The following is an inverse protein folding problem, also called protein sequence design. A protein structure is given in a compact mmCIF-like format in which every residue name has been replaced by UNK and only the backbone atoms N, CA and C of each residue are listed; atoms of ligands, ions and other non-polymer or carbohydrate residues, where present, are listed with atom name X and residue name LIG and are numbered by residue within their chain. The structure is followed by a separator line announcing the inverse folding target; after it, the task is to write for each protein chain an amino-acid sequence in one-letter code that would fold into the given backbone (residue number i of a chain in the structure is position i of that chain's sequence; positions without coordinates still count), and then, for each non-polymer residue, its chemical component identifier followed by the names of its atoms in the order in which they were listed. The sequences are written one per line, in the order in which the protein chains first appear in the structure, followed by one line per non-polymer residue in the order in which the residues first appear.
data_IF_621553663191
#
_entry.id   IF_621553663191
#
_cell.length_a   1.000
_cell.length_b   1.000
_cell.length_c   1.000
_cell.angle_alpha   90.00
_cell.angle_beta   90.00
_cell.angle_gamma   90.00
#
_symmetry.space_group_name_H-M   'P 1'
#
loop_
_entity.id
_entity.type
_entity.pdbx_description
1 polymer ?
#
# COMPACT_ATOMS: atom_id res chain seq x y z
N UNK A 1 -4.83 14.11 -7.39
CA UNK A 1 -4.17 14.58 -8.86
C UNK A 1 -4.04 14.20 -9.76
N UNK A 2 -4.63 13.95 -10.79
CA UNK A 2 -4.83 12.83 -11.77
C UNK A 2 -3.69 13.30 -12.16
N UNK A 3 -3.02 11.77 -12.04
CA UNK A 3 -1.49 11.57 -12.60
C UNK A 3 -1.45 11.55 -14.02
N UNK A 4 -2.71 11.07 -14.48
CA UNK A 4 -2.58 11.20 -16.32
C UNK A 4 -2.15 12.64 -16.81
N UNK A 5 -2.29 13.81 -15.94
CA UNK A 5 -2.27 15.34 -16.25
C UNK A 5 -0.62 15.78 -15.69
N UNK A 6 -0.12 14.78 -14.92
CA UNK A 6 1.27 15.61 -14.60
C UNK A 6 1.91 15.10 -15.90
N UNK A 7 2.92 16.19 -15.98
CA UNK A 7 3.63 16.68 -17.12
C UNK A 7 5.05 15.59 -16.81
N UNK A 8 5.65 15.23 -15.49
CA UNK A 8 6.58 14.63 -15.21
C UNK A 8 6.40 12.95 -15.27
N UNK A 9 5.23 12.60 -15.14
CA UNK A 9 5.11 11.02 -15.40
C UNK A 9 4.74 10.66 -16.46
N UNK A 10 3.42 11.83 -17.35
CA UNK A 10 4.03 11.41 -19.06
C UNK A 10 4.75 11.28 -19.47
N UNK A 11 6.04 12.34 -19.03
CA UNK A 11 7.45 12.05 -19.32
C UNK A 11 8.38 11.12 -19.33
N UNK A 12 8.16 10.42 -18.42
CA UNK A 12 8.48 9.57 -17.55
C UNK A 12 8.49 7.85 -18.48
N UNK A 13 6.86 8.07 -18.67
CA UNK A 13 6.14 6.80 -19.63
C UNK A 13 6.69 7.07 -20.76
N UNK A 14 6.64 8.34 -21.40
CA UNK A 14 7.20 8.29 -22.79
C UNK A 14 8.67 7.85 -23.15
N UNK A 15 9.55 8.43 -21.70
CA UNK A 15 11.15 7.44 -22.16
C UNK A 15 11.34 6.56 -22.05
N UNK A 16 10.48 5.72 -21.41
CA UNK A 16 10.48 4.24 -21.10
C UNK A 16 10.11 3.49 -22.42
N UNK A 17 9.09 3.87 -23.46
CA UNK A 17 9.02 3.10 -24.65
C UNK A 17 7.43 2.38 -23.69
N UNK A 18 7.26 2.57 -22.83
CA UNK A 18 6.32 1.40 -22.02
C UNK A 18 4.70 1.76 -21.72
N UNK A 19 4.94 2.85 -22.77
CA UNK A 19 3.38 3.36 -22.39
C UNK A 19 2.14 2.60 -22.82
N UNK A 20 2.25 1.59 -23.77
CA UNK A 20 1.41 0.45 -23.83
C UNK A 20 0.96 -0.36 -22.25
N UNK A 21 2.03 -0.26 -21.32
CA UNK A 21 1.72 -1.30 -20.28
C UNK A 21 0.96 -0.12 -19.27
N UNK A 22 1.16 0.73 -19.40
CA UNK A 22 0.60 2.14 -18.26
C UNK A 22 -0.90 2.21 -18.61
N UNK A 23 -1.98 2.62 -17.64
CA UNK A 23 -2.91 2.59 -17.63
C UNK A 23 -2.88 3.77 -16.06
N UNK A 24 -3.60 4.47 -16.54
CA UNK A 24 -3.98 5.48 -16.00
C UNK A 24 -5.52 5.38 -15.22
N UNK A 25 -5.70 4.95 -14.23
CA UNK A 25 -7.11 5.10 -13.90
C UNK A 25 -7.63 5.73 -13.59
N UNK A 26 -7.37 6.78 -13.16
CA UNK A 26 -7.66 8.08 -12.11
C UNK A 26 -8.64 7.86 -11.37
N UNK A 27 -9.33 8.50 -11.36
CA UNK A 27 -10.84 8.35 -10.31
C UNK A 27 -11.83 7.71 -10.24
N UNK A 28 -11.88 6.23 -9.46
CA UNK A 28 -12.89 5.46 -10.03
C UNK A 28 -14.20 5.28 -8.59
N UNK A 29 -15.60 4.65 -9.11
CA UNK A 29 -16.14 4.38 -7.85
C UNK A 29 -15.38 3.27 -6.90
N UNK A 30 -15.68 3.71 -5.51
CA UNK A 30 -14.85 3.21 -4.35
C UNK A 30 -15.27 1.49 -4.32
N UNK A 31 -16.36 1.07 -4.76
CA UNK A 31 -16.51 -0.45 -5.13
C UNK A 31 -15.64 -1.13 -5.97
N UNK A 32 -14.98 -0.22 -6.95
CA UNK A 32 -14.45 -0.94 -8.03
C UNK A 32 -12.93 -0.98 -7.56
N UNK A 33 -12.55 -0.29 -6.64
CA UNK A 33 -10.83 0.08 -5.82
C UNK A 33 -10.87 -1.55 -5.25
N UNK A 34 -11.78 -2.17 -4.46
CA UNK A 34 -11.67 -3.65 -4.25
C UNK A 34 -11.31 -4.53 -5.01
N UNK A 35 -11.78 -4.51 -6.43
CA UNK A 35 -11.87 -5.26 -7.44
C UNK A 35 -10.47 -5.15 -8.46
N UNK A 36 -9.75 -4.30 -8.00
CA UNK A 36 -8.26 -3.98 -8.50
C UNK A 36 -7.47 -4.30 -7.72
N UNK A 37 -7.67 -4.53 -6.19
CA UNK A 37 -6.70 -4.71 -5.02
C UNK A 37 -6.79 -6.39 -5.53
N UNK A 38 -8.13 -6.86 -5.34
CA UNK A 38 -8.06 -8.16 -5.43
C UNK A 38 -7.52 -9.36 -6.85
N UNK A 39 -7.55 -8.00 -8.10
CA UNK A 39 -7.08 -9.05 -8.82
C UNK A 39 -5.51 -8.69 -9.32
N UNK A 40 -5.11 -7.74 -8.31
CA UNK A 40 -3.69 -6.88 -9.05
C UNK A 40 -2.64 -8.49 -8.54
N UNK A 41 -1.68 -8.87 -9.16
CA UNK A 41 -0.07 -9.37 -8.87
C UNK A 41 0.38 -8.53 -7.93
N UNK A 42 0.63 -7.61 -7.25
CA UNK A 42 1.49 -7.44 -6.32
C UNK A 42 0.26 -4.91 -6.50
N UNK A 43 0.62 -4.90 -5.24
CA UNK A 43 0.05 -3.56 -4.76
C UNK A 43 1.62 -3.06 -4.39
N UNK A 44 2.13 -1.54 -5.28
CA UNK A 44 3.10 -1.27 -5.04
C UNK A 44 2.73 0.49 -4.34
N UNK A 45 3.68 0.91 -3.29
CA UNK A 45 3.10 2.26 -2.81
C UNK A 45 3.98 2.72 -2.18
N UNK A 46 4.92 3.53 -3.06
CA UNK A 46 6.22 4.04 -2.74
C UNK A 46 6.26 5.87 -1.95
N UNK A 47 4.73 5.50 -1.26
CA UNK A 47 4.89 7.40 -1.09
C UNK A 47 5.94 7.88 0.02
N UNK A 48 6.38 9.36 -0.27
CA UNK A 48 6.97 9.85 0.26
C UNK A 48 6.74 10.19 1.94
N UNK A 49 5.49 10.29 2.03
CA UNK A 49 4.61 10.32 3.72
C UNK A 49 3.39 10.19 3.62
N UNK A 50 3.15 9.49 4.68
CA UNK A 50 1.45 9.28 4.75
C UNK A 50 1.16 9.37 6.28
N UNK A 51 0.34 9.81 6.59
CA UNK A 51 -0.59 10.08 7.61
C UNK A 51 -0.92 8.87 8.83
N UNK A 52 -1.25 7.45 7.86
CA UNK A 52 -1.67 6.10 8.74
C UNK A 52 -0.94 5.29 7.04
N UNK A 53 -2.09 5.02 6.13
CA UNK A 53 -1.22 3.74 4.99
C UNK A 53 -2.72 3.41 4.72
N UNK A 54 -3.89 3.79 5.12
CA UNK A 54 -5.25 2.74 4.30
C UNK A 54 -4.99 1.94 3.09
N UNK A 55 -4.53 2.46 2.28
CA UNK A 55 -4.46 1.44 0.82
C UNK A 55 -3.68 0.59 0.93
N UNK A 56 -2.42 0.28 1.64
CA UNK A 56 -1.87 -0.93 2.07
C UNK A 56 -2.84 -2.03 2.48
N UNK A 57 -3.10 -1.57 3.69
CA UNK A 57 -4.35 -2.34 4.75
C UNK A 57 -5.26 -2.82 3.70
N UNK A 58 -6.03 -2.21 3.19
CA UNK A 58 -7.06 -2.69 2.26
C UNK A 58 -6.66 -3.52 0.73
N UNK A 59 -5.07 -3.51 0.59
CA UNK A 59 -4.67 -4.51 -0.53
C UNK A 59 -4.00 -5.42 0.08
N UNK A 60 -3.75 -5.99 1.63
CA UNK A 60 -3.02 -7.01 2.02
C UNK A 60 -4.78 -7.47 2.47
N UNK A 61 -5.76 -6.95 3.55
CA UNK A 61 -7.42 -7.09 3.45
C UNK A 61 -8.10 -8.01 2.06
N UNK A 62 -7.58 -7.64 0.92
CA UNK A 62 -8.11 -8.13 -0.05
C UNK A 62 -7.27 -9.46 -0.90
N UNK A 63 -6.11 -9.69 0.32
CA UNK A 63 -5.43 -10.57 -0.23
C UNK A 63 -4.49 -10.49 -1.03
N UNK A 64 -3.78 -9.32 -1.34
CA UNK A 64 -2.79 -8.67 -2.38
C UNK A 64 -1.34 -8.68 -1.87
N UNK A 65 -0.46 -9.01 -2.24
CA UNK A 65 1.01 -8.67 -1.75
C UNK A 65 1.24 -7.34 -1.57
N UNK A 66 1.72 -7.05 -0.97
CA UNK A 66 2.59 -5.35 -0.47
C UNK A 66 3.75 -4.97 -1.23
N UNK A 67 4.44 -3.93 -1.58
CA UNK A 67 5.57 -3.33 -1.73
C UNK A 67 5.50 -1.94 -0.93
N UNK A 68 5.78 -1.54 0.18
CA UNK A 68 5.70 -0.49 0.96
C UNK A 68 7.02 0.22 1.18
N UNK A 69 6.53 1.95 1.28
CA UNK A 69 8.20 2.69 1.84
C UNK A 69 8.71 2.17 3.26
N UNK A 70 9.45 2.66 3.42
CA UNK A 70 10.40 2.58 4.92
C UNK A 70 10.15 3.64 5.95
N UNK A 71 9.34 4.83 5.36
CA UNK A 71 9.17 6.02 5.97
C UNK A 71 7.48 5.93 6.19
N UNK A 72 7.65 7.22 7.59
CA UNK A 72 6.58 7.69 8.25
C UNK A 72 5.82 6.65 8.87
N UNK A 73 4.33 6.41 9.08
CA UNK A 73 3.64 5.29 9.31
C UNK A 73 3.81 4.14 8.97
N UNK A 74 4.31 3.95 7.67
CA UNK A 74 3.98 2.84 7.07
C UNK A 74 4.68 1.30 7.55
N UNK A 75 6.25 1.45 8.17
CA UNK A 75 6.29 0.26 8.81
C UNK A 75 5.89 -0.38 9.97
N UNK A 76 5.17 0.75 10.68
CA UNK A 76 4.31 0.39 11.35
C UNK A 76 2.59 -0.23 11.41
N UNK A 77 2.31 0.32 10.42
CA UNK A 77 0.80 -0.22 9.16
C UNK A 77 1.27 -1.33 8.67
N UNK A 78 2.23 -1.37 8.04
CA UNK A 78 2.35 -3.19 7.17
C UNK A 78 3.06 -4.18 7.98
N UNK A 79 3.94 -3.72 9.38
CA UNK A 79 4.91 -4.78 9.85
C UNK A 79 5.90 -5.76 9.22
N UNK A 80 5.78 -6.65 9.70
CA UNK A 80 6.41 -7.49 8.59
C UNK A 80 5.58 -8.71 7.24
N UNK A 81 4.37 -7.81 7.03
CA UNK A 81 4.01 -8.32 6.12
C UNK A 81 4.07 -7.82 4.60
N UNK A 82 5.02 -6.88 4.14
CA UNK A 82 5.09 -6.43 3.36
C UNK A 82 6.63 -6.49 3.06
N UNK A 83 7.17 -6.37 1.07
CA UNK A 83 8.23 -5.75 1.36
C UNK A 83 8.68 -4.15 1.69
N UNK A 84 9.40 -4.19 2.12
CA UNK A 84 9.64 -2.65 2.44
C UNK A 84 10.95 -1.98 1.33
N UNK A 85 10.78 -0.76 1.15
CA UNK A 85 11.55 -0.37 -0.04
C UNK A 85 12.02 1.36 0.53
N UNK A 86 12.88 1.68 0.10
CA UNK A 86 13.14 3.14 0.10
C UNK A 86 12.49 4.39 -1.28
N UNK A 87 11.46 4.65 -1.00
CA UNK A 87 11.14 5.57 -2.13
C UNK A 87 11.72 6.49 -2.59
N UNK A 88 12.68 6.82 -2.60
CA UNK A 88 13.67 7.78 -3.10
C UNK A 88 14.61 7.34 -4.07
N UNK A 89 14.84 5.87 -4.05
CA UNK A 89 15.72 5.07 -4.25
C UNK A 89 15.09 4.14 -5.69
N UNK A 90 14.66 4.33 -7.13
CA UNK A 90 14.24 3.88 -8.03
C UNK A 90 14.27 2.25 -7.88
N UNK A 91 16.14 2.24 -8.27
CA UNK A 91 16.64 0.68 -7.75
C UNK A 91 16.30 -0.26 -6.73
N UNK A 92 15.53 -0.05 -5.59
CA UNK A 92 15.32 -0.54 -4.40
C UNK A 92 13.62 -0.62 -4.32
N UNK A 93 12.92 0.37 -5.16
CA UNK A 93 11.98 0.20 -5.59
C UNK A 93 11.25 -1.42 -6.45
N UNK A 94 12.74 -0.86 -7.75
CA UNK A 94 12.31 -2.09 -8.84
C UNK A 94 12.61 -3.57 -7.91
N UNK A 95 13.86 -3.50 -7.41
CA UNK A 95 14.13 -4.93 -6.58
C UNK A 95 13.10 -5.24 -5.33
N UNK A 96 11.64 -4.69 -4.91
CA UNK A 96 10.98 -4.87 -4.07
C UNK A 96 9.74 -5.26 -5.61
N UNK A 97 9.39 -5.05 -6.23
CA UNK A 97 8.82 -5.23 -6.96
C UNK A 97 8.72 -6.86 -8.03
N UNK A 98 10.46 -6.63 -8.27
CA UNK A 98 10.81 -7.94 -8.70
C UNK A 98 10.52 -9.38 -8.19
N UNK A 99 10.94 -8.90 -6.87
CA UNK A 99 11.01 -10.24 -5.36
C UNK A 99 9.63 -10.52 -5.27
N UNK A 100 8.64 -9.53 -5.03
CA UNK A 100 7.16 -10.02 -5.05
C UNK A 100 6.47 -10.91 -6.59
N UNK A 101 6.90 -10.22 -7.41
CA UNK A 101 5.96 -10.82 -8.83
C UNK A 101 7.28 -12.03 -9.09
N UNK A 102 8.34 -12.36 -8.59
CA UNK A 102 9.30 -13.41 -9.04
C UNK A 102 9.29 -14.47 -8.35
N UNK A 103 9.47 -14.26 -7.13
CA UNK A 103 9.21 -15.61 -5.52
C UNK A 103 8.22 -16.02 -5.52
N UNK A 104 7.09 -17.19 -5.90
CA UNK A 104 5.93 -17.46 -5.70
C UNK A 104 6.11 -17.73 -3.83
N UNK A 105 7.06 -18.35 -3.30
CA UNK A 105 6.98 -18.43 -1.81
C UNK A 105 6.63 -17.53 -0.64
N UNK A 106 7.30 -16.36 -2.00
CA UNK A 106 7.44 -14.97 -0.73
C UNK A 106 6.31 -14.34 -0.85
N UNK A 107 5.79 -14.23 -2.08
CA UNK A 107 4.60 -13.89 -2.94
C UNK A 107 3.19 -14.77 -1.45
N UNK A 108 3.02 -15.85 -1.32
CA UNK A 108 2.34 -16.64 -0.48
C UNK A 108 2.97 -16.23 0.63
N UNK A 109 3.84 -16.39 1.15
CA UNK A 109 4.03 -15.89 2.60
C UNK A 109 3.28 -14.27 3.00
N UNK A 110 3.59 -13.61 1.91
CA UNK A 110 3.10 -11.73 2.26
C UNK A 110 1.83 -11.88 2.28
N UNK A 111 1.05 -12.78 1.34
CA UNK A 111 -0.44 -12.72 1.46
C UNK A 111 -1.34 -13.34 2.44
N UNK A 112 -0.53 -14.44 2.94
CA UNK A 112 -1.01 -14.58 4.52
C UNK A 112 -0.53 -13.81 5.83
N UNK A 113 0.35 -13.24 5.54
CA UNK A 113 0.82 -12.60 6.77
C UNK A 113 -0.27 -10.98 6.15
N UNK A 114 -0.44 -10.78 5.03
CA UNK A 114 -1.06 -9.48 4.84
C UNK A 114 -2.80 -9.48 5.94
N UNK A 115 -3.05 -10.56 5.37
CA UNK A 115 -4.42 -10.72 6.25
C UNK A 115 -4.44 -11.05 7.33
N UNK A 116 -3.47 -11.57 7.58
CA UNK A 116 -3.24 -11.71 9.16
C UNK A 116 -3.02 -10.26 9.96
N UNK A 117 -2.15 -9.43 9.12
CA UNK A 117 -1.77 -7.56 9.32
C UNK A 117 -3.09 -6.87 9.91
N UNK A 118 -4.53 -7.27 8.60
CA UNK A 118 -5.31 -5.89 8.24
C UNK A 118 -6.33 -6.43 9.59
N UNK A 119 -6.72 -7.84 10.32
CA UNK A 119 -7.20 -8.19 10.52
C UNK A 119 -6.97 -7.32 12.47
N UNK A 120 -5.54 -6.98 12.42
CA UNK A 120 -5.20 -6.05 13.69
C UNK A 120 -5.67 -4.42 13.70
N UNK A 121 -6.09 -4.45 12.77
CA UNK A 121 -6.78 -2.75 12.66
C UNK A 121 -8.77 -2.77 12.32
N UNK A 122 -9.22 -2.77 13.19
CA UNK A 122 -10.65 -2.41 12.85
C UNK A 122 -11.22 -0.81 13.61
N UNK A 123 -12.30 -0.34 12.72
CA UNK A 123 -12.81 1.03 13.91
C UNK A 123 -13.31 0.56 14.95
N UNK A 124 -13.90 -0.37 15.32
CA UNK A 124 -14.19 -0.52 16.21
C UNK A 124 -13.71 -0.76 17.96
N UNK A 125 -12.19 -0.81 17.50
CA UNK A 125 -10.67 -0.99 18.20
C UNK A 125 -10.40 0.33 18.60
N UNK A 126 -10.47 1.14 17.29
CA UNK A 126 -9.80 2.65 17.24
C UNK A 126 -11.03 3.46 18.36
N UNK A 127 -12.60 2.99 17.88
CA UNK A 127 -13.36 3.78 18.46
C UNK A 127 -12.99 3.68 20.58
N UNK A 128 -13.06 2.62 20.50
CA UNK A 128 -12.71 2.04 22.11
C UNK A 128 -11.55 2.86 22.68
N UNK A 129 -10.42 2.71 21.65
CA UNK A 129 -9.23 3.19 22.68
C UNK A 129 -9.06 4.58 22.62
N UNK A 130 -9.99 5.31 21.61
CA UNK A 130 -10.21 7.00 21.30
C UNK A 130 -10.91 7.10 23.24
N UNK A 131 -12.19 6.22 23.15
CA UNK A 131 -13.40 6.31 24.44
C UNK A 131 -12.07 6.41 25.32
N UNK A 132 -11.89 6.04 25.52
CA UNK A 132 -10.68 5.03 26.61
C UNK A 132 -9.64 6.46 27.12
N UNK A 133 -9.10 6.70 26.17
CA UNK A 133 -8.41 8.34 26.17
C UNK A 133 -8.76 9.28 26.74
N UNK A 134 -10.03 9.50 26.16
CA UNK A 134 -10.90 10.47 26.58
C UNK A 134 -11.48 10.19 28.25
N UNK A 135 -11.44 9.13 28.73
CA UNK A 135 -11.85 8.43 30.00
C UNK A 135 -10.99 8.46 31.19
N UNK A 136 -9.82 8.69 30.75
CA UNK A 136 -8.07 8.87 31.30
C UNK A 136 -8.08 10.59 31.68
N UNK A 137 -8.55 11.07 30.43
CA UNK A 137 -8.76 12.72 30.94
C UNK A 137 -9.07 13.22 31.69
N UNK A 138 -10.85 13.07 31.30
CA UNK A 138 -11.70 13.23 32.16
C UNK A 138 -11.87 12.92 33.65
N UNK A 139 -11.08 11.81 34.38
CA UNK A 139 -11.02 11.33 35.38
C UNK A 139 -10.02 12.21 35.90
N UNK A 140 -8.81 12.90 35.98
CA UNK A 140 -8.26 14.00 36.38
C UNK A 140 -8.65 15.30 36.79
#
# INVERSE_FOLDING_TARGET
DDLSRNPAVRRAVAQTRLGSYVRFLGFGPFDTLRVFYESAAAFVFPSLYEGFGLPPLEAMASGTPVVASNVSSLPEVVGDAAIIINPENVFDIARGMREVLLDENMRSRLVQAGLQQARRFSWERTAREVLDAYAAVVKR
#
